data_IF_120980019747
#
_entry.id   IF_120980019747
#
_cell.length_a   1.000
_cell.length_b   1.000
_cell.length_c   1.000
_cell.angle_alpha   90.00
_cell.angle_beta   90.00
_cell.angle_gamma   90.00
#
_symmetry.space_group_name_H-M   'P 1'
#
loop_
_entity.id
_entity.type
_entity.pdbx_description
1 polymer ?
#
# COMPACT_ATOMS: atom_id res chain seq x y z
N UNK A 1 -27.37 3.33 -24.76
CA UNK A 1 -25.86 3.86 -24.24
C UNK A 1 -24.94 2.35 -24.32
N UNK A 2 -23.98 2.26 -24.70
CA UNK A 2 -23.22 1.17 -25.29
C UNK A 2 -22.88 0.63 -23.58
N UNK A 3 -23.43 -1.19 -23.59
CA UNK A 3 -22.86 -1.50 -22.67
C UNK A 3 -21.45 -2.28 -22.36
N UNK A 4 -21.05 -1.37 -21.81
CA UNK A 4 -19.30 -2.33 -20.69
C UNK A 4 -20.16 -3.73 -20.15
N UNK A 5 -19.33 -4.57 -20.70
CA UNK A 5 -19.05 -6.05 -20.18
C UNK A 5 -17.49 -5.84 -19.27
N UNK A 6 -17.34 -5.84 -18.03
CA UNK A 6 -16.47 -6.92 -17.18
C UNK A 6 -15.25 -7.83 -17.52
N UNK A 7 -14.52 -7.83 -18.06
CA UNK A 7 -13.45 -9.23 -18.23
C UNK A 7 -12.92 -10.02 -16.83
N UNK A 8 -13.40 -9.52 -15.80
CA UNK A 8 -13.19 -10.10 -14.93
C UNK A 8 -14.32 -9.48 -13.39
N UNK A 9 -14.90 -10.53 -13.05
CA UNK A 9 -15.99 -10.60 -11.91
C UNK A 9 -15.39 -10.72 -10.56
N UNK A 10 -15.55 -9.90 -9.58
CA UNK A 10 -15.28 -10.17 -8.13
C UNK A 10 -16.26 -11.32 -7.73
N UNK A 11 -17.14 -11.79 -8.34
CA UNK A 11 -17.88 -12.71 -7.11
C UNK A 11 -19.13 -12.11 -6.83
N UNK A 12 -19.04 -10.58 -6.44
CA UNK A 12 -19.83 -9.55 -5.62
C UNK A 12 -20.51 -8.51 -6.12
N UNK A 13 -21.54 -9.36 -6.76
CA UNK A 13 -23.09 -8.60 -7.75
C UNK A 13 -22.94 -7.19 -7.20
N UNK A 14 -22.55 -6.73 -6.39
CA UNK A 14 -22.92 -5.33 -6.09
C UNK A 14 -21.41 -4.87 -6.49
N UNK A 15 -20.38 -4.99 -6.22
CA UNK A 15 -19.03 -4.24 -6.20
C UNK A 15 -19.26 -4.35 -8.53
N UNK A 16 -19.44 -5.41 -8.79
CA UNK A 16 -19.66 -5.57 -10.27
C UNK A 16 -20.07 -4.70 -10.63
N UNK A 17 -21.88 -4.50 -10.50
CA UNK A 17 -22.32 -3.68 -10.66
C UNK A 17 -22.20 -1.95 -10.15
N UNK A 18 -21.24 -1.94 -9.38
CA UNK A 18 -20.75 -0.77 -9.28
C UNK A 18 -19.53 -0.15 -10.03
N UNK A 19 -18.84 -1.53 -10.34
CA UNK A 19 -17.52 -1.65 -11.21
C UNK A 19 -17.92 -1.11 -12.88
N UNK A 20 -18.93 -1.78 -13.13
CA UNK A 20 -19.38 -1.31 -14.05
C UNK A 20 -20.25 -0.13 -14.77
N UNK A 21 -20.51 0.93 -13.51
CA UNK A 21 -20.90 2.07 -13.47
C UNK A 21 -20.07 2.74 -13.97
N UNK A 22 -18.77 2.67 -12.62
CA UNK A 22 -17.85 3.29 -12.95
C UNK A 22 -16.97 3.36 -14.07
N UNK A 23 -17.29 2.25 -14.96
CA UNK A 23 -16.16 2.04 -16.22
C UNK A 23 -17.20 2.88 -17.29
N UNK A 24 -18.71 2.70 -17.05
CA UNK A 24 -19.69 3.71 -17.90
C UNK A 24 -19.69 5.17 -17.83
N UNK A 25 -19.45 5.61 -16.32
CA UNK A 25 -19.38 6.78 -16.25
C UNK A 25 -17.79 7.58 -16.81
N UNK A 26 -16.71 6.97 -16.38
CA UNK A 26 -15.61 7.31 -17.04
C UNK A 26 -15.06 7.57 -18.63
N UNK A 27 -15.67 6.31 -19.42
CA UNK A 27 -15.65 6.21 -21.11
C UNK A 27 -16.36 6.94 -21.42
N UNK A 28 -17.58 7.51 -20.86
CA UNK A 28 -18.45 8.92 -21.55
C UNK A 28 -18.35 9.98 -20.95
N UNK A 29 -17.43 10.16 -20.02
CA UNK A 29 -17.01 11.56 -19.79
C UNK A 29 -15.81 11.89 -20.50
N UNK A 30 -14.86 10.49 -20.43
CA UNK A 30 -13.43 10.77 -21.02
C UNK A 30 -12.97 9.56 -22.52
N UNK A 31 -13.82 9.55 -23.57
CA UNK A 31 -13.96 9.17 -24.97
C UNK A 31 -12.65 9.40 -25.40
N UNK A 32 -12.28 7.69 -25.63
CA UNK A 32 -10.88 7.23 -26.04
C UNK A 32 -9.77 8.02 -25.26
N UNK A 33 -9.83 8.03 -24.13
CA UNK A 33 -8.74 8.77 -23.16
C UNK A 33 -8.20 7.41 -22.06
N UNK A 34 -8.85 6.61 -22.06
CA UNK A 34 -8.37 5.55 -20.83
C UNK A 34 -8.55 4.51 -21.49
N UNK A 35 -7.14 4.17 -20.89
CA UNK A 35 -6.17 2.72 -22.03
C UNK A 35 -6.89 1.46 -21.24
N UNK A 36 -7.20 1.69 -20.11
CA UNK A 36 -7.24 0.34 -18.83
C UNK A 36 -7.57 0.69 -17.60
N UNK A 37 -8.99 -0.26 -16.74
CA UNK A 37 -9.10 -0.06 -15.80
C UNK A 37 -8.67 -1.91 -15.46
N UNK A 38 -7.35 -1.48 -13.84
CA UNK A 38 -7.68 -2.53 -13.25
C UNK A 38 -7.77 -2.73 -11.92
N UNK A 39 -8.52 -4.13 -11.36
CA UNK A 39 -8.60 -4.18 -9.93
C UNK A 39 -7.12 -5.24 -9.65
N UNK A 40 -7.23 -4.56 -7.81
CA UNK A 40 -5.83 -4.54 -7.66
C UNK A 40 -6.43 -4.72 -5.98
N UNK A 41 -5.65 -5.33 -5.42
CA UNK A 41 -5.65 -6.05 -3.92
C UNK A 41 -6.08 -6.74 -3.74
N UNK A 42 -7.06 -7.02 -2.56
CA UNK A 42 -7.72 -8.16 -2.23
C UNK A 42 -9.02 -9.07 -3.28
N UNK A 43 -9.63 -7.93 -3.64
CA UNK A 43 -10.31 -8.48 -4.51
C UNK A 43 -9.79 -8.79 -6.15
N UNK A 44 -8.78 -8.51 -6.45
CA UNK A 44 -8.13 -8.42 -7.47
C UNK A 44 -7.09 -10.65 -7.47
N UNK A 45 -6.59 -10.66 -5.85
CA UNK A 45 -6.47 -11.88 -5.45
C UNK A 45 -7.04 -13.06 -5.08
N UNK A 46 -8.85 -12.76 -4.62
CA UNK A 46 -9.15 -13.25 -4.10
C UNK A 46 -9.46 -14.02 -2.84
N UNK A 47 -8.44 -12.69 -2.14
CA UNK A 47 -8.39 -13.27 -0.69
C UNK A 47 -8.97 -12.14 0.26
N UNK A 48 -10.18 -11.07 -0.02
CA UNK A 48 -10.94 -10.30 0.43
C UNK A 48 -11.63 -10.67 1.32
N UNK A 49 -11.43 -10.05 2.58
CA UNK A 49 -12.46 -10.20 3.80
C UNK A 49 -13.65 -9.39 3.97
N UNK A 50 -14.12 -8.96 4.76
CA UNK A 50 -16.03 -8.19 4.58
C UNK A 50 -15.54 -7.20 5.12
N UNK A 51 -14.13 -6.36 5.33
CA UNK A 51 -13.55 -5.28 5.48
C UNK A 51 -13.02 -4.26 4.76
N UNK A 52 -12.68 -5.73 3.27
CA UNK A 52 -11.76 -5.19 2.51
C UNK A 52 -12.44 -4.00 1.77
N UNK A 53 -11.37 -3.01 1.25
CA UNK A 53 -11.79 -2.03 0.33
C UNK A 53 -11.69 -2.42 -1.17
N UNK A 54 -12.04 -1.94 -2.27
CA UNK A 54 -11.95 -2.60 -3.20
C UNK A 54 -10.51 -1.25 -4.34
N UNK A 55 -9.52 -1.81 -4.34
CA UNK A 55 -8.38 -1.06 -4.94
C UNK A 55 -8.47 -1.47 -6.83
N UNK A 56 -8.35 0.19 -7.49
CA UNK A 56 -8.84 -0.02 -8.72
C UNK A 56 -8.02 1.19 -9.07
N UNK A 57 -7.06 0.76 -10.22
CA UNK A 57 -6.52 1.35 -11.11
C UNK A 57 -7.00 2.44 -12.49
N UNK A 58 -7.43 3.00 -12.79
CA UNK A 58 -7.87 3.54 -13.63
C UNK A 58 -6.53 4.27 -14.83
N UNK A 59 -6.36 3.60 -15.74
CA UNK A 59 -5.22 4.09 -16.60
C UNK A 59 -5.49 5.01 -18.16
N UNK A 60 -5.15 6.04 -17.73
CA UNK A 60 -5.33 7.32 -18.75
C UNK A 60 -4.18 7.23 -19.86
N UNK A 61 -4.68 7.27 -20.98
CA UNK A 61 -3.67 7.37 -22.34
C UNK A 61 -2.73 8.34 -22.05
N UNK A 62 -1.49 8.24 -22.64
CA UNK A 62 -0.29 9.26 -22.59
C UNK A 62 -0.55 10.29 -20.91
N UNK A 63 -0.51 11.09 -21.23
CA UNK A 63 -0.73 12.47 -20.35
C UNK A 63 -2.33 12.73 -20.00
N UNK A 64 -2.92 13.46 -18.93
CA UNK A 64 -4.20 14.35 -18.79
C UNK A 64 -3.36 16.17 -20.07
N UNK A 65 -4.25 15.81 -20.70
CA UNK A 65 -4.07 17.13 -21.46
C UNK A 65 -4.26 18.33 -20.79
N UNK A 66 -4.34 18.12 -19.77
CA UNK A 66 -4.43 19.92 -19.11
C UNK A 66 -5.04 19.79 -17.76
N UNK A 67 -4.69 20.35 -16.89
CA UNK A 67 -5.30 20.66 -15.88
C UNK A 67 -6.66 20.29 -15.60
N UNK A 68 -7.78 20.90 -16.31
CA UNK A 68 -8.79 20.68 -16.18
C UNK A 68 -9.81 19.21 -16.24
N UNK A 69 -9.27 18.45 -17.24
CA UNK A 69 -9.26 17.24 -17.64
C UNK A 69 -9.24 16.07 -16.32
N UNK A 70 -7.73 16.40 -15.68
CA UNK A 70 -7.25 15.54 -14.54
C UNK A 70 -8.50 16.26 -13.44
N UNK A 71 -8.94 17.54 -12.92
CA UNK A 71 -9.59 18.39 -12.22
C UNK A 71 -10.77 17.47 -12.36
N UNK A 72 -11.33 17.35 -13.86
CA UNK A 72 -12.94 16.51 -13.75
C UNK A 72 -12.54 14.96 -12.98
N UNK A 73 -11.72 14.39 -14.04
CA UNK A 73 -10.94 12.75 -13.40
C UNK A 73 -11.14 12.83 -11.81
N UNK A 74 -10.20 13.77 -11.49
CA UNK A 74 -10.49 13.41 -9.67
C UNK A 74 -11.57 13.92 -9.31
N UNK A 75 -12.63 14.70 -9.92
CA UNK A 75 -13.86 14.93 -8.93
C UNK A 75 -15.59 13.65 -9.43
N UNK A 76 -15.14 13.14 -10.56
CA UNK A 76 -15.56 11.96 -10.63
C UNK A 76 -15.27 10.63 -9.90
N UNK A 77 -13.70 10.87 -9.45
CA UNK A 77 -13.83 9.64 -8.39
C UNK A 77 -14.21 10.03 -7.14
N UNK A 78 -14.09 11.25 -6.39
CA UNK A 78 -14.18 11.82 -5.12
C UNK A 78 -15.82 11.42 -5.15
N UNK A 79 -16.54 12.13 -5.96
CA UNK A 79 -17.72 12.12 -6.08
C UNK A 79 -18.93 10.62 -6.32
N UNK A 80 -17.75 9.46 -6.91
CA UNK A 80 -18.04 8.00 -7.05
C UNK A 80 -18.02 7.23 -5.88
N UNK A 81 -16.93 7.31 -4.86
CA UNK A 81 -15.90 7.38 -3.54
C UNK A 81 -17.24 7.52 -2.60
N UNK A 82 -17.79 9.00 -2.72
CA UNK A 82 -18.56 9.22 -1.62
C UNK A 82 -19.93 8.63 -1.75
N UNK A 83 -20.41 7.87 -3.06
CA UNK A 83 -21.99 7.42 -3.42
C UNK A 83 -21.64 6.44 -2.71
N UNK A 84 -20.78 5.27 -3.36
CA UNK A 84 -20.44 3.93 -2.82
C UNK A 84 -20.14 3.53 -0.97
N UNK A 85 -19.60 5.11 -0.60
CA UNK A 85 -19.31 4.97 0.69
C UNK A 85 -20.69 5.01 1.65
N UNK A 86 -21.44 5.15 1.06
CA UNK A 86 -22.87 5.42 1.61
C UNK A 86 -23.71 4.18 1.76
N UNK A 87 -23.09 3.41 0.54
CA UNK A 87 -23.75 1.82 0.41
C UNK A 87 -22.75 1.16 1.27
N UNK A 88 -21.66 1.44 1.71
CA UNK A 88 -20.81 0.87 2.53
C UNK A 88 -19.81 -0.13 2.13
N UNK A 89 -19.03 0.38 -0.13
CA UNK A 89 -18.59 0.27 -0.52
C UNK A 89 -17.71 1.10 -0.46
N UNK A 90 -16.42 0.81 0.50
CA UNK A 90 -15.27 1.44 0.06
C UNK A 90 -14.43 1.50 -1.50
N UNK A 91 -13.89 2.56 -2.02
CA UNK A 91 -13.39 1.96 -3.01
C UNK A 91 -11.94 2.99 -3.07
N UNK A 92 -11.39 2.19 -3.26
CA UNK A 92 -9.51 3.24 -3.55
C UNK A 92 -9.36 3.11 -4.70
N UNK A 93 -9.27 4.60 -5.47
CA UNK A 93 -9.29 4.88 -7.07
C UNK A 93 -7.94 4.93 -7.25
N UNK A 94 -6.83 5.00 -7.75
CA UNK A 94 -5.96 5.51 -8.43
C UNK A 94 -6.01 5.86 -9.79
N UNK A 95 -6.10 6.98 -10.24
CA UNK A 95 -5.63 7.71 -11.29
C UNK A 95 -4.85 7.52 -12.12
N UNK A 96 -3.56 7.20 -13.03
CA UNK A 96 -2.33 6.39 -13.60
C UNK A 96 -2.36 7.40 -14.77
N UNK A 97 -1.49 8.09 -15.24
CA UNK A 97 -1.26 8.26 -16.36
C UNK A 97 -0.31 7.31 -17.28
N UNK A 98 -0.52 6.55 -18.30
CA UNK A 98 0.57 5.29 -19.14
C UNK A 98 1.48 6.32 -19.34
N UNK A 99 1.65 7.03 -19.81
CA UNK A 99 2.88 7.85 -19.89
C UNK A 99 4.01 7.53 -18.33
N UNK A 100 3.71 7.81 -16.92
CA UNK A 100 4.33 7.22 -16.29
C UNK A 100 4.71 5.42 -16.42
N UNK A 101 4.52 4.63 -16.45
CA UNK A 101 5.14 3.38 -16.84
C UNK A 101 5.77 3.91 -18.30
N UNK A 102 5.78 4.37 -19.41
CA UNK A 102 6.91 4.44 -20.35
C UNK A 102 8.00 4.62 -19.42
N UNK A 103 8.34 5.86 -18.77
CA UNK A 103 9.43 6.38 -17.38
C UNK A 103 10.15 5.81 -16.56
N UNK A 104 9.13 4.38 -15.92
CA UNK A 104 9.35 4.22 -14.97
C UNK A 104 9.54 2.75 -15.24
N UNK A 105 8.41 2.42 -15.51
CA UNK A 105 7.93 0.71 -15.57
C UNK A 105 6.17 0.94 -14.87
N UNK A 106 6.13 -0.43 -14.60
CA UNK A 106 4.62 -0.84 -13.86
C UNK A 106 5.36 -0.98 -12.57
N UNK A 107 4.34 -0.88 -11.56
CA UNK A 107 4.26 -1.47 -9.87
C UNK A 107 4.01 -2.59 -9.97
N UNK A 108 4.75 -3.28 -9.29
CA UNK A 108 4.78 -5.03 -9.09
C UNK A 108 2.86 -5.36 -8.63
N UNK A 109 2.56 -4.52 -8.17
CA UNK A 109 0.92 -4.87 -7.79
C UNK A 109 -0.07 -5.01 -8.81
N UNK A 110 -0.03 -3.95 -9.62
CA UNK A 110 -0.55 -4.10 -11.04
C UNK A 110 -0.26 -4.72 -11.64
N UNK A 111 1.23 -4.89 -11.87
CA UNK A 111 1.64 -5.69 -13.37
C UNK A 111 1.46 -7.21 -12.87
N UNK A 112 1.88 -7.80 -11.71
CA UNK A 112 1.62 -9.09 -11.04
C UNK A 112 0.90 -9.73 -10.38
N UNK A 113 -0.28 -9.04 -10.07
CA UNK A 113 -1.65 -9.19 -9.17
C UNK A 113 -2.77 -8.29 -9.75
N UNK A 114 -2.55 -7.48 -10.34
CA UNK A 114 -3.77 -7.02 -11.26
C UNK A 114 -4.53 -7.72 -12.19
N UNK A 115 -6.09 -7.45 -11.94
CA UNK A 115 -7.01 -8.31 -12.75
C UNK A 115 -7.34 -6.94 -13.36
N UNK A 116 -7.34 -7.28 -14.77
CA UNK A 116 -7.70 -6.11 -16.20
C UNK A 116 -9.52 -6.37 -15.71
N UNK A 117 -9.70 -5.27 -15.71
CA UNK A 117 -11.43 -5.05 -15.57
C UNK A 117 -12.03 -4.55 -17.16
N UNK A 118 -11.06 -4.14 -17.56
CA UNK A 118 -11.66 -3.43 -19.05
C UNK A 118 -10.66 -2.59 -19.65
N UNK A 119 -10.76 -2.78 -21.10
CA UNK A 119 -9.79 -1.88 -22.35
C UNK A 119 -8.57 -2.56 -22.42
N UNK A 120 -7.39 -2.15 -22.66
CA UNK A 120 -5.98 -2.72 -23.27
C UNK A 120 -5.33 -3.40 -22.06
N UNK A 121 -4.76 -4.50 -22.77
CA UNK A 121 -3.62 -5.26 -21.42
C UNK A 121 -2.35 -4.29 -21.94
N UNK A 122 -2.40 -3.34 -20.77
CA UNK A 122 -1.10 -2.03 -20.42
C UNK A 122 0.04 -3.32 -19.96
N UNK A 123 -0.57 -4.48 -18.58
CA UNK A 123 0.85 -4.83 -18.04
C UNK A 123 1.38 -5.74 -19.40
N UNK A 124 0.94 -6.46 -20.01
CA UNK A 124 1.88 -6.86 -21.53
C UNK A 124 2.98 -6.01 -21.80
N UNK A 125 2.79 -4.48 -21.72
CA UNK A 125 3.65 -3.74 -22.65
C UNK A 125 5.36 -3.24 -22.47
N UNK A 126 4.40 -3.02 -21.08
CA UNK A 126 5.61 -2.31 -20.15
C UNK A 126 6.18 -3.33 -18.85
N UNK A 127 7.61 -3.04 -19.37
CA UNK A 127 8.92 -3.70 -17.92
C UNK A 127 8.08 -3.57 -16.71
N UNK A 128 8.44 -4.16 -15.55
CA UNK A 128 7.96 -3.71 -14.32
C UNK A 128 9.18 -2.66 -13.86
N UNK A 129 8.79 -2.09 -12.73
CA UNK A 129 9.63 -0.86 -12.40
C UNK A 129 10.88 -1.58 -11.67
N UNK A 130 12.32 -1.16 -12.15
CA UNK A 130 13.46 -1.61 -11.69
C UNK A 130 13.19 -1.74 -10.20
N UNK A 131 14.18 -2.90 -9.56
CA UNK A 131 13.89 -2.99 -8.27
C UNK A 131 14.42 -2.62 -7.32
N UNK A 132 15.56 -1.62 -8.09
CA UNK A 132 16.30 -0.82 -7.11
C UNK A 132 15.22 0.61 -6.98
N UNK A 133 14.80 1.18 -8.23
CA UNK A 133 13.80 2.48 -7.95
C UNK A 133 13.01 1.86 -7.15
N UNK A 134 12.22 0.90 -7.14
CA UNK A 134 10.83 0.15 -5.89
C UNK A 134 11.50 0.08 -4.55
N UNK A 135 13.24 -0.34 -4.39
CA UNK A 135 13.55 -0.33 -3.21
C UNK A 135 13.30 1.07 -2.20
N UNK A 136 13.53 2.13 -3.44
CA UNK A 136 14.08 2.98 -3.03
C UNK A 136 12.84 3.80 -2.69
N UNK A 137 11.83 4.09 -3.34
CA UNK A 137 10.31 4.18 -3.36
C UNK A 137 9.72 3.54 -2.32
N UNK A 138 9.68 2.11 -2.09
CA UNK A 138 9.24 2.02 -0.85
C UNK A 138 10.17 1.59 0.70
N UNK A 139 11.34 2.11 1.13
CA UNK A 139 12.14 2.70 1.75
C UNK A 139 11.84 3.69 2.53
N UNK A 140 11.51 4.77 1.77
CA UNK A 140 11.18 6.24 1.72
C UNK A 140 9.76 6.41 2.13
N UNK A 141 8.83 5.17 1.10
CA UNK A 141 7.26 5.35 1.90
C UNK A 141 7.25 4.94 3.22
N UNK A 142 7.65 3.84 4.10
CA UNK A 142 7.74 3.22 4.99
C UNK A 142 8.09 4.32 5.97
N UNK A 143 9.35 4.75 5.82
CA UNK A 143 9.39 5.50 6.96
C UNK A 143 8.80 6.51 7.04
N UNK A 144 8.15 7.36 6.00
CA UNK A 144 7.24 8.51 6.04
C UNK A 144 6.00 7.49 6.78
N UNK A 145 5.37 6.36 6.53
CA UNK A 145 4.63 5.71 6.94
C UNK A 145 4.92 5.39 8.59
N UNK A 146 5.69 4.82 9.01
CA UNK A 146 6.20 4.34 10.45
C UNK A 146 5.83 5.97 11.17
N UNK A 147 6.22 7.15 10.51
CA UNK A 147 6.26 8.59 11.14
C UNK A 147 5.34 9.37 11.06
N UNK A 148 3.92 9.01 10.13
CA UNK A 148 2.78 9.46 10.38
C UNK A 148 1.63 9.10 10.84
N UNK A 149 1.32 7.57 10.80
CA UNK A 149 0.59 6.44 10.96
C UNK A 149 0.64 6.39 12.50
N UNK A 150 1.61 6.30 13.01
CA UNK A 150 2.22 6.83 14.71
C UNK A 150 2.84 7.93 15.05
N UNK A 151 2.48 8.76 15.10
CA UNK A 151 2.84 10.07 15.63
C UNK A 151 4.36 10.32 16.18
N UNK A 152 5.28 10.08 15.62
CA UNK A 152 6.63 9.81 16.21
C UNK A 152 7.71 10.47 15.59
N UNK A 153 8.08 11.31 16.27
CA UNK A 153 9.55 12.02 15.87
C UNK A 153 10.23 11.44 15.11
N UNK A 154 10.95 11.91 13.81
CA UNK A 154 11.90 10.71 13.19
C UNK A 154 13.10 10.67 13.53
N UNK A 155 12.79 9.58 14.64
CA UNK A 155 14.04 9.08 15.47
C UNK A 155 14.77 7.67 14.98
N UNK A 156 15.91 7.25 15.44
CA UNK A 156 16.14 5.87 15.26
C UNK A 156 15.57 5.06 15.80
N UNK A 157 15.67 5.36 17.08
CA UNK A 157 15.07 4.78 18.26
C UNK A 157 13.70 4.42 18.97
N UNK A 158 12.81 3.85 18.30
CA UNK A 158 11.31 4.08 17.88
C UNK A 158 10.96 3.30 19.40
N UNK A 159 10.25 4.04 20.47
CA UNK A 159 9.35 3.77 21.50
C UNK A 159 8.14 3.08 20.62
N UNK A 160 6.92 2.65 21.56
CA UNK A 160 5.67 2.09 21.46
C UNK A 160 4.73 3.68 21.56
N UNK A 161 3.95 3.34 20.47
CA UNK A 161 3.04 4.70 19.94
C UNK A 161 2.50 5.19 21.19
N UNK A 162 2.10 4.11 22.00
CA UNK A 162 1.48 4.98 23.16
C UNK A 162 1.86 3.63 24.66
N UNK A 163 2.02 3.97 25.74
CA UNK A 163 3.04 3.34 26.79
C UNK A 163 1.51 2.65 27.01
N UNK A 164 0.63 3.32 27.43
CA UNK A 164 -0.66 2.77 28.45
C UNK A 164 -1.68 1.90 27.99
N UNK A 165 -1.71 2.13 26.70
CA UNK A 165 -2.92 0.99 26.24
C UNK A 165 -2.48 -0.02 25.82
N UNK A 166 -3.72 -0.57 25.91
CA UNK A 166 -3.67 -2.05 26.07
C UNK A 166 -2.88 -2.90 24.44
N UNK A 167 -2.38 -2.40 23.14
CA UNK A 167 -2.02 -2.37 22.21
C UNK A 167 -0.99 -1.55 21.89
N UNK A 168 -0.39 -0.66 23.05
CA UNK A 168 0.78 0.25 23.02
C UNK A 168 0.01 1.24 21.66
N UNK A 169 -1.10 1.48 21.68
CA UNK A 169 -1.27 2.31 20.68
C UNK A 169 -1.82 2.22 18.93
N UNK A 170 -1.18 0.62 18.74
CA UNK A 170 -1.20 0.71 17.33
C UNK A 170 -2.45 0.47 16.76
N UNK A 171 -3.68 0.65 17.78
CA UNK A 171 -4.82 0.24 17.71
C UNK A 171 -5.84 1.28 16.97
N UNK A 172 -5.08 2.62 16.16
CA UNK A 172 -5.43 3.66 16.19
C UNK A 172 -6.33 4.60 15.03
N UNK A 173 -6.92 3.00 14.34
CA UNK A 173 -7.65 2.97 13.04
C UNK A 173 -8.52 2.58 13.23
N UNK A 174 -9.88 2.90 13.02
CA UNK A 174 -11.21 2.27 13.44
C UNK A 174 -11.72 1.69 11.25
N UNK A 175 -12.54 1.14 11.51
CA UNK A 175 -13.06 0.24 10.13
C UNK A 175 -14.83 0.67 10.45
N UNK A 176 -15.46 0.92 9.70
CA UNK A 176 -17.24 1.10 9.47
C UNK A 176 -17.51 -0.28 9.25
N UNK A 177 -18.31 -0.58 9.91
CA UNK A 177 -19.02 -2.01 10.03
C UNK A 177 -20.27 -2.50 9.27
N UNK A 178 -20.65 -3.62 8.81
CA UNK A 178 -21.81 -3.57 7.87
C UNK A 178 -22.99 -3.05 8.76
N UNK A 179 -23.23 -3.04 10.02
CA UNK A 179 -24.42 -2.27 10.70
C UNK A 179 -23.68 -0.25 11.04
N UNK A 180 -22.96 -0.11 10.29
CA UNK A 180 -22.39 1.38 10.37
C UNK A 180 -21.87 1.62 11.50
N UNK A 181 -21.43 1.16 12.44
CA UNK A 181 -20.89 1.22 13.37
C UNK A 181 -19.42 1.61 13.53
N UNK A 182 -18.38 1.72 13.90
CA UNK A 182 -16.94 2.17 13.72
C UNK A 182 -16.45 1.03 14.64
N UNK A 183 -15.61 0.18 14.71
CA UNK A 183 -14.55 -0.67 15.36
C UNK A 183 -13.06 -0.44 15.11
N UNK A 184 -12.31 -0.30 16.33
CA UNK A 184 -11.13 -0.03 15.99
C UNK A 184 -10.70 -1.73 15.37
N UNK A 185 -9.39 -1.51 14.76
CA UNK A 185 -8.79 -2.40 14.28
C UNK A 185 -7.16 -2.47 14.16
N UNK A 186 -6.32 -3.65 13.37
CA UNK A 186 -5.55 -4.18 13.65
C UNK A 186 -4.87 -3.49 11.99
N UNK A 187 -5.54 -2.80 11.34
CA UNK A 187 -5.43 -2.64 9.71
C UNK A 187 -3.48 -1.92 9.66
N UNK A 188 -3.91 -0.56 10.44
CA UNK A 188 -2.54 0.49 10.87
C UNK A 188 -1.40 -0.63 10.70
N UNK A 189 -1.50 -1.54 11.41
CA UNK A 189 -0.58 -3.13 12.33
C UNK A 189 -0.21 -3.73 10.92
N UNK A 190 -1.01 -4.30 9.98
CA UNK A 190 -0.69 -5.37 9.07
C UNK A 190 -0.09 -4.06 7.93
N UNK A 191 -0.81 -2.63 7.76
CA UNK A 191 -0.24 -2.05 6.67
C UNK A 191 1.38 -1.49 6.93
N UNK A 192 1.71 -1.17 7.94
CA UNK A 192 2.71 -0.64 8.21
C UNK A 192 3.94 -1.85 8.14
N UNK A 193 3.98 -2.84 8.99
CA UNK A 193 4.93 -4.00 8.98
C UNK A 193 4.68 -4.58 7.57
N UNK A 194 3.76 -5.03 6.53
CA UNK A 194 3.73 -5.44 4.96
C UNK A 194 4.27 -4.50 4.00
N UNK A 195 4.24 -2.94 4.41
CA UNK A 195 5.03 -2.17 3.35
C UNK A 195 6.72 -2.48 4.09
N UNK A 196 6.69 -2.48 5.16
CA UNK A 196 7.90 -2.66 5.93
C UNK A 196 8.95 -3.87 5.32
N UNK A 197 8.41 -4.91 5.58
CA UNK A 197 8.60 -6.52 4.79
C UNK A 197 9.10 -5.94 3.04
N UNK A 198 8.19 -5.78 2.31
CA UNK A 198 7.93 -5.27 1.19
C UNK A 198 9.06 -4.70 0.81
N UNK A 199 9.56 -3.49 1.54
CA UNK A 199 10.96 -2.68 1.19
C UNK A 199 12.10 -3.21 1.75
N UNK A 200 11.98 -4.30 2.74
CA UNK A 200 13.33 -4.80 2.75
C UNK A 200 13.69 -6.21 2.46
N UNK A 201 12.59 -6.59 1.43
CA UNK A 201 12.57 -7.45 0.01
C UNK A 201 13.01 -7.15 -0.74
N UNK A 202 12.76 -5.84 -1.60
CA UNK A 202 13.03 -5.04 -2.57
C UNK A 202 14.77 -4.75 -2.19
N UNK A 203 15.32 -4.19 -1.34
CA UNK A 203 16.43 -3.51 -1.09
C UNK A 203 17.34 -4.57 -0.78
N UNK A 204 17.10 -5.71 0.24
CA UNK A 204 18.38 -6.58 0.66
C UNK A 204 18.07 -8.05 -0.36
N UNK A 205 16.62 -8.54 -0.72
CA UNK A 205 16.45 -9.90 -1.51
C UNK A 205 16.39 -9.18 -2.91
N UNK A 206 16.42 -8.41 -3.56
CA UNK A 206 16.19 -8.03 -5.05
C UNK A 206 14.61 -8.60 -5.45
N UNK A 207 13.87 -8.76 -4.51
CA UNK A 207 12.80 -9.61 -4.96
C UNK A 207 11.10 -8.75 -4.94
N UNK A 208 10.60 -8.75 -5.54
CA UNK A 208 9.13 -8.22 -5.78
C UNK A 208 8.31 -9.06 -4.84
N UNK A 209 7.28 -8.10 -3.94
CA UNK A 209 5.84 -9.03 -3.92
C UNK A 209 4.81 -7.90 -3.99
N UNK A 210 3.77 -8.67 -4.86
CA UNK A 210 2.71 -8.12 -5.78
C UNK A 210 1.48 -8.09 -4.53
N UNK A 211 1.26 -9.22 -4.06
CA UNK A 211 0.54 -9.72 -3.18
C UNK A 211 0.49 -9.37 -1.54
N UNK A 212 0.00 -9.33 -0.61
CA UNK A 212 -0.68 -9.16 0.60
C UNK A 212 -0.26 -10.54 1.41
N UNK A 213 -0.72 -11.47 0.83
CA UNK A 213 -0.67 -12.92 1.57
C UNK A 213 0.48 -13.58 1.06
N UNK A 214 1.26 -13.20 -0.40
CA UNK A 214 2.53 -13.34 -0.25
C UNK A 214 3.47 -12.97 0.41
N UNK A 215 3.81 -11.98 1.36
CA UNK A 215 4.21 -10.98 1.90
C UNK A 215 5.34 -12.18 2.92
N UNK A 216 4.90 -12.61 3.54
CA UNK A 216 5.13 -13.36 4.71
C UNK A 216 6.17 -14.73 4.31
N UNK A 217 5.51 -14.74 3.23
CA UNK A 217 5.94 -16.85 2.44
C UNK A 217 7.36 -16.26 1.94
N UNK A 218 7.58 -14.82 1.12
CA UNK A 218 8.43 -14.54 0.07
C UNK A 218 9.79 -13.88 1.54
N UNK A 219 9.20 -13.64 2.12
CA UNK A 219 10.14 -13.13 2.93
C UNK A 219 10.88 -13.78 3.95
N UNK A 220 10.21 -15.04 4.52
CA UNK A 220 10.85 -16.34 4.35
C UNK A 220 12.01 -16.93 3.67
N UNK A 221 11.48 -17.08 2.34
CA UNK A 221 11.50 -17.53 1.44
C UNK A 221 13.32 -17.36 1.03
N UNK A 222 13.56 -15.72 1.44
CA UNK A 222 14.72 -14.62 0.62
C UNK A 222 15.68 -14.58 1.83
N UNK A 223 15.08 -13.89 3.02
CA UNK A 223 15.44 -13.00 4.51
C UNK A 223 15.94 -14.33 5.87
N UNK A 224 14.69 -14.68 5.78
CA UNK A 224 14.77 -16.07 6.97
C UNK A 224 15.07 -15.70 7.59
N UNK A 225 14.81 -14.65 8.67
CA UNK A 225 15.26 -14.42 10.16
C UNK A 225 13.80 -14.66 11.10
N UNK A 226 13.82 -14.08 11.88
CA UNK A 226 13.04 -14.37 13.30
C UNK A 226 11.71 -13.66 13.24
N UNK A 227 11.65 -12.52 12.33
CA UNK A 227 10.30 -11.70 11.70
C UNK A 227 9.30 -12.41 10.37
N UNK A 228 10.16 -12.88 9.99
CA UNK A 228 9.18 -14.41 9.45
C UNK A 228 7.75 -15.12 10.15
N UNK A 229 8.01 -15.35 11.43
CA UNK A 229 7.10 -16.01 12.11
C UNK A 229 6.27 -14.94 12.54
N UNK A 230 6.57 -13.31 12.64
CA UNK A 230 5.34 -12.13 12.97
C UNK A 230 4.47 -11.91 11.94
N UNK A 231 5.25 -11.78 10.37
CA UNK A 231 4.49 -11.68 9.47
C UNK A 231 3.65 -12.54 8.71
N UNK A 232 3.62 -14.07 9.32
CA UNK A 232 2.95 -15.19 9.41
C UNK A 232 2.18 -14.67 10.20
N UNK A 233 2.07 -14.52 11.86
CA UNK A 233 1.06 -14.50 12.71
C UNK A 233 0.08 -13.18 12.25
N UNK A 234 0.67 -12.39 11.72
CA UNK A 234 -0.18 -10.95 11.55
C UNK A 234 -0.84 -10.97 10.07
N UNK A 235 -0.31 -11.95 9.38
CA UNK A 235 -1.49 -12.64 7.69
C UNK A 235 -2.55 -13.55 8.53
N UNK A 236 -1.92 -14.22 9.51
CA UNK A 236 -3.13 -15.53 10.01
C UNK A 236 -3.85 -14.65 10.58
N UNK A 237 -3.28 -14.52 11.65
CA UNK A 237 -4.37 -14.09 13.04
C UNK A 237 -5.26 -12.80 12.46
N UNK A 238 -4.27 -11.56 12.22
CA UNK A 238 -5.14 -10.11 12.30
C UNK A 238 -5.93 -10.17 11.03
N UNK A 239 -5.57 -10.61 10.03
CA UNK A 239 -6.33 -10.54 8.75
C UNK A 239 -7.33 -11.97 8.79
N UNK A 240 -6.72 -12.72 8.24
CA UNK A 240 -7.46 -13.96 7.98
C UNK A 240 -8.37 -14.44 9.21
N UNK A 241 -8.21 -14.50 10.48
CA UNK A 241 -8.54 -14.49 11.46
C UNK A 241 -9.66 -13.86 12.38
N UNK A 242 -8.97 -12.67 12.30
CA UNK A 242 -9.76 -11.60 13.33
C UNK A 242 -10.48 -10.70 12.00
N UNK A 243 -10.43 -10.64 10.87
CA UNK A 243 -10.79 -9.99 9.29
C UNK A 243 -10.29 -8.35 9.86
N UNK A 244 -9.48 -8.27 10.35
CA UNK A 244 -8.83 -7.05 10.59
C UNK A 244 -9.65 -6.42 12.29
N UNK A 245 -10.26 -6.58 12.68
CA UNK A 245 -10.96 -6.79 13.85
C UNK A 245 -10.21 -6.66 15.34
N UNK A 246 -10.40 -6.53 16.68
CA UNK A 246 -9.71 -6.93 17.49
C UNK A 246 -10.82 -8.17 18.70
N UNK A 247 -10.09 -8.99 18.67
CA UNK A 247 -10.30 -10.33 19.00
C UNK A 247 -11.54 -9.70 20.57
N UNK A 248 -12.00 -10.76 21.05
CA UNK A 248 -13.12 -10.22 22.03
C UNK A 248 -12.75 -11.58 23.60
N UNK A 249 -11.77 -12.05 22.92
CA UNK A 249 -11.46 -13.39 24.01
C UNK A 249 -10.43 -12.73 24.97
N UNK A 250 -10.35 -13.42 25.88
CA UNK A 250 -9.07 -12.81 27.18
C UNK A 250 -8.23 -12.92 26.30
N UNK A 251 -7.60 -14.17 25.97
CA UNK A 251 -6.79 -15.52 25.46
C UNK A 251 -5.94 -14.78 23.88
N UNK A 252 -7.40 -14.26 23.00
CA UNK A 252 -6.34 -13.89 21.91
C UNK A 252 -6.12 -12.46 22.16
N UNK A 253 -6.84 -11.65 22.95
CA UNK A 253 -6.22 -10.37 23.13
C UNK A 253 -4.93 -10.27 23.79
N UNK A 254 -4.36 -11.54 24.35
CA UNK A 254 -3.26 -11.41 25.30
C UNK A 254 -2.34 -11.49 24.09
N UNK A 255 -2.60 -12.87 22.93
CA UNK A 255 -1.89 -12.68 21.53
C UNK A 255 -2.05 -11.42 20.97
N UNK A 256 -2.72 -10.99 20.55
CA UNK A 256 -2.38 -9.68 19.75
C UNK A 256 -1.46 -8.90 20.60
N UNK A 257 -1.70 -8.30 21.69
CA UNK A 257 -1.22 -7.91 22.52
C UNK A 257 0.83 -8.02 22.30
N UNK A 258 0.85 -9.77 22.55
CA UNK A 258 2.12 -10.02 22.45
C UNK A 258 2.42 -9.70 20.76
N UNK A 259 1.83 -9.74 19.88
CA UNK A 259 2.14 -9.68 18.45
C UNK A 259 2.74 -7.96 18.36
N UNK A 260 2.09 -7.50 18.97
CA UNK A 260 1.97 -5.57 19.19
C UNK A 260 3.30 -5.41 19.57
N UNK A 261 4.02 -6.39 20.46
CA UNK A 261 5.43 -6.15 21.20
C UNK A 261 6.23 -6.44 20.11
N UNK A 262 6.74 -7.49 19.29
CA UNK A 262 7.14 -7.91 18.13
C UNK A 262 7.13 -7.05 17.14
N UNK A 263 6.26 -6.59 17.19
CA UNK A 263 5.92 -4.95 16.12
C UNK A 263 6.74 -4.27 16.45
N UNK A 264 7.21 -3.66 17.95
CA UNK A 264 7.77 -2.57 17.89
C UNK A 264 9.59 -3.08 17.57
N UNK A 265 9.81 -4.67 17.80
CA UNK A 265 11.02 -5.08 17.47
C UNK A 265 11.03 -4.91 16.03
N UNK A 266 10.27 -5.36 15.49
CA UNK A 266 10.60 -5.25 13.35
C UNK A 266 10.43 -3.77 13.16
N UNK A 267 9.93 -3.00 13.75
CA UNK A 267 9.90 -1.18 13.48
C UNK A 267 11.45 -0.74 13.42
N UNK A 268 11.77 -1.11 14.58
CA UNK A 268 13.21 -0.94 15.21
C UNK A 268 14.92 -1.76 14.26
N UNK A 269 13.70 -2.98 13.79
CA UNK A 269 14.65 -3.61 12.71
C UNK A 269 14.48 -2.94 11.51
N UNK A 270 13.84 -2.61 11.06
CA UNK A 270 13.49 -1.62 9.56
C UNK A 270 14.05 -0.33 10.02
N UNK A 271 13.96 0.61 11.12
CA UNK A 271 14.78 2.03 11.25
C UNK A 271 15.86 1.55 10.92
N UNK A 272 16.53 0.28 11.71
CA UNK A 272 18.26 0.06 11.05
C UNK A 272 18.88 0.27 9.58
N UNK A 273 17.86 -0.40 8.98
CA UNK A 273 18.22 -0.58 7.79
C UNK A 273 17.69 -0.01 7.04
N UNK A 274 17.05 1.15 7.30
CA UNK A 274 16.75 2.62 6.61
C UNK A 274 17.78 3.68 6.86
N UNK A 275 18.36 3.46 8.59
CA UNK A 275 19.79 4.52 8.29
C UNK A 275 20.90 3.92 7.22
N UNK A 276 20.84 2.39 6.96
CA UNK A 276 21.92 2.60 6.15
C UNK A 276 21.63 2.44 4.53
N UNK A 277 20.24 2.17 4.41
CA UNK A 277 20.15 2.67 2.80
C UNK A 277 20.16 4.13 2.38
N UNK A 278 19.45 5.27 3.36
CA UNK A 278 20.32 6.49 3.40
C UNK A 278 21.51 6.93 3.27
N UNK A 279 22.57 6.19 4.23
CA UNK A 279 24.13 6.29 4.10
C UNK A 279 24.35 6.21 2.75
N UNK A 280 23.79 5.08 2.06
CA UNK A 280 24.43 4.26 0.70
C UNK A 280 24.10 4.92 -0.28
N UNK A 281 22.82 5.27 -0.36
CA UNK A 281 22.46 6.57 -1.55
C UNK A 281 23.51 7.78 -1.30
N UNK A 282 23.49 8.26 -0.10
CA UNK A 282 24.75 9.79 0.13
C UNK A 282 25.83 9.24 -0.12
N UNK A 283 26.34 7.95 -0.10
CA UNK A 283 27.98 8.02 -0.75
C UNK A 283 28.03 7.31 -1.82
N UNK A 284 26.81 7.32 -2.37
CA UNK A 284 26.79 6.52 -4.09
C UNK A 284 27.57 7.70 -4.97
N UNK A 285 28.04 6.92 -6.14
CA UNK A 285 28.28 7.92 -6.76
C UNK A 285 27.44 8.87 -7.92
N UNK A 286 25.88 8.50 -7.88
CA UNK A 286 25.54 8.91 -8.60
C UNK A 286 24.40 10.55 -7.59
N UNK A 287 24.70 11.60 -8.38
CA UNK A 287 24.21 12.94 -7.93
C UNK A 287 22.97 12.67 -8.07
N UNK A 288 22.10 12.64 -8.92
CA UNK A 288 20.95 12.29 -8.64
C UNK A 288 20.04 11.41 -7.29
N UNK A 289 20.54 10.66 -7.16
CA UNK A 289 20.03 9.15 -6.37
C UNK A 289 20.61 10.08 -4.92
N UNK A 290 21.61 11.14 -4.63
CA UNK A 290 21.80 11.86 -3.36
C UNK A 290 20.94 13.05 -3.53
N UNK A 291 20.80 13.83 -4.37
CA UNK A 291 20.29 15.10 -4.39
C UNK A 291 18.59 14.43 -4.14
N UNK A 292 17.92 13.13 -5.00
CA UNK A 292 16.57 12.89 -4.55
C UNK A 292 16.59 12.47 -2.81
N UNK A 293 17.23 12.03 -2.34
CA UNK A 293 17.56 11.36 -0.55
C UNK A 293 17.89 12.75 0.10
N UNK A 294 18.68 13.78 -0.66
CA UNK A 294 18.41 14.55 0.40
C UNK A 294 17.42 15.78 0.33
N UNK A 295 16.91 16.22 -0.54
CA UNK A 295 14.90 16.18 -0.77
C UNK A 295 14.25 16.14 -0.17
N UNK A 296 14.46 14.39 -0.01
CA UNK A 296 13.16 13.92 0.79
C UNK A 296 14.03 13.88 2.50
N UNK A 297 14.78 13.69 2.52
CA UNK A 297 15.19 14.33 4.11
C UNK A 297 15.53 15.79 4.61
N UNK A 298 15.08 16.53 4.16
CA UNK A 298 14.88 17.85 3.95
C UNK A 298 13.21 18.37 4.11
N UNK A 299 12.46 17.09 3.73
CA UNK A 299 11.06 17.25 4.34
C UNK A 299 10.27 16.21 5.59
N UNK A 300 11.17 15.03 5.62
CA UNK A 300 11.05 13.94 6.93
C UNK A 300 12.41 13.68 7.21
N UNK A 301 12.87 14.73 7.96
CA UNK A 301 14.41 14.56 8.36
C UNK A 301 14.41 12.82 9.42
N UNK A 302 15.59 12.42 9.28
CA UNK A 302 15.73 11.00 10.40
C UNK A 302 16.63 11.90 11.28
N UNK A 303 16.75 11.72 12.24
CA UNK A 303 17.16 12.49 13.33
C UNK A 303 18.30 11.42 13.83
N UNK A 304 19.15 11.49 13.00
CA UNK A 304 20.64 10.64 13.44
C UNK A 304 22.00 11.33 13.39
N UNK A 305 22.96 11.54 14.10
CA UNK A 305 23.71 12.07 14.11
C UNK A 305 25.14 11.65 12.56
N UNK A 306 24.55 10.66 11.82
CA UNK A 306 25.94 10.21 11.44
C UNK A 306 24.79 10.55 10.10
N UNK A 307 23.38 10.36 10.11
CA UNK A 307 22.53 10.84 8.24
C UNK A 307 22.99 11.99 8.29
N UNK A 308 22.42 13.19 9.50
CA UNK A 308 22.91 14.43 9.85
C UNK A 308 24.56 15.15 9.03
N UNK A 309 25.37 14.13 9.52
CA UNK A 309 26.84 14.57 9.18
C UNK A 309 26.84 14.06 7.35
N UNK A 310 26.37 13.22 7.19
CA UNK A 310 26.48 13.01 6.01
C UNK A 310 25.47 13.55 4.46
N UNK A 311 24.45 14.70 5.22
CA UNK A 311 23.84 15.10 4.52
C UNK A 311 24.67 17.13 4.39
N UNK A 312 25.30 16.85 5.06
CA UNK A 312 26.41 18.45 5.19
C UNK A 312 27.32 18.25 4.18
#
# INVERSE_FOLDING_TARGET
MPHFTLSHSTNHTQIDQALQQLVERYESSFPERITAYYLTGSYADESDVQTSDVDLDIIFRERFRNIEERQLAEQLRDEFTARTKRRQLEFDISLTEEEAFRARGIDPNLKLAGQRLFGEDICARYPLIPIEEWAHERMHAVYYLLTHVYPREGRLNLDYPEWSDEFFGYMNRTVTLANGSEAPCTRNLLRTTGWAATALLAFQARAYVARKRDCHLTYRQHIDDEWGTLLESLYTLCRQRWHYLLPTSTQERQQLRGICQLVQGFEQHFMRQYKQFILTELQADSEELKQRTREFQQRFPLHDAEVEAALR
#
